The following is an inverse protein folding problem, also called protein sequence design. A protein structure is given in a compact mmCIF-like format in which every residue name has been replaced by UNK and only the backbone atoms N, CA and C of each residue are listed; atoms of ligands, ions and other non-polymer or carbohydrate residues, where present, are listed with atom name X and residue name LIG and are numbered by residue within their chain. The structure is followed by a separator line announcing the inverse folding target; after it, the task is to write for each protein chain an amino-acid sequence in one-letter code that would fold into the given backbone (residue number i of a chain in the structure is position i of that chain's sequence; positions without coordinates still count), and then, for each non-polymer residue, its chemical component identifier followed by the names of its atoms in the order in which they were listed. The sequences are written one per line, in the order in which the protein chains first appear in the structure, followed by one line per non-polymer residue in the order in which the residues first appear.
data_IF_257066602958
#
_entry.id   IF_257066602958
#
_cell.length_a   1.000
_cell.length_b   1.000
_cell.length_c   1.000
_cell.angle_alpha   90.00
_cell.angle_beta   90.00
_cell.angle_gamma   90.00
#
_symmetry.space_group_name_H-M   'P 1'
#
loop_
_entity.id
_entity.type
_entity.pdbx_description
1 polymer ?
#
# COMPACT_ATOMS: atom_id res chain seq x y z
N UNK A 1 -21.95 -1.12 3.49
CA UNK A 1 -21.85 -1.72 2.12
C UNK A 1 -20.82 -2.34 2.19
N UNK A 2 -20.73 -3.47 1.24
CA UNK A 2 -18.99 -4.27 1.28
C UNK A 2 -18.55 -4.11 -0.20
N UNK A 3 -18.97 -3.94 -0.80
CA UNK A 3 -18.34 -3.63 -2.75
C UNK A 3 -19.60 -2.51 -3.22
N UNK A 4 -18.76 -1.33 -3.47
CA UNK A 4 -19.67 -0.38 -4.13
C UNK A 4 -18.15 0.21 -5.19
N UNK A 5 -18.66 0.48 -6.57
CA UNK A 5 -17.45 1.22 -7.43
C UNK A 5 -17.51 2.70 -7.26
N UNK A 6 -16.53 3.21 -7.14
CA UNK A 6 -16.67 4.60 -6.96
C UNK A 6 -15.49 5.30 -7.82
N UNK A 7 -15.90 6.47 -8.31
CA UNK A 7 -14.44 7.41 -8.88
C UNK A 7 -13.31 7.11 -7.75
N UNK A 8 -12.01 6.84 -8.51
CA UNK A 8 -10.79 6.82 -7.49
C UNK A 8 -10.47 8.16 -7.48
N UNK A 9 -10.55 9.80 -8.56
CA UNK A 9 -9.97 10.85 -8.37
C UNK A 9 -10.95 11.56 -6.95
N UNK A 10 -12.11 11.35 -6.78
CA UNK A 10 -12.74 12.46 -6.35
C UNK A 10 -13.26 11.40 -4.73
N UNK A 11 -13.22 9.96 -4.87
CA UNK A 11 -13.31 9.90 -3.50
C UNK A 11 -12.26 9.98 -2.57
N UNK A 12 -12.39 10.21 -1.05
CA UNK A 12 -11.31 10.06 -0.70
C UNK A 12 -11.13 9.21 0.30
N UNK A 13 -10.42 7.69 0.04
CA UNK A 13 -10.15 6.52 0.94
C UNK A 13 -8.67 6.32 0.78
N UNK A 14 -9.06 5.10 2.12
CA UNK A 14 -7.81 4.39 2.19
C UNK A 14 -7.67 3.00 1.23
N UNK A 15 -6.30 2.57 1.38
CA UNK A 15 -6.02 1.14 1.01
C UNK A 15 -5.57 0.52 1.61
N UNK A 16 -5.69 -1.01 1.77
CA UNK A 16 -4.72 -2.23 2.41
C UNK A 16 -4.37 -2.20 1.38
N UNK A 17 -2.98 -2.32 1.59
CA UNK A 17 -1.99 -3.37 1.16
C UNK A 17 -1.43 -4.46 1.95
N UNK A 18 -1.41 -5.71 1.51
CA UNK A 18 -1.44 -7.03 2.17
C UNK A 18 -0.59 -7.88 1.09
N UNK A 19 0.35 -9.21 1.78
CA UNK A 19 0.95 -9.91 0.97
C UNK A 19 0.02 -11.25 0.27
N UNK A 20 -0.12 -11.29 -1.21
CA UNK A 20 -0.65 -12.14 -1.79
C UNK A 20 0.02 -13.44 -1.28
N UNK A 21 -0.90 -14.73 -0.93
CA UNK A 21 -0.28 -16.11 -0.79
C UNK A 21 0.34 -16.02 0.85
N UNK A 22 0.34 -15.42 1.67
CA UNK A 22 0.89 -15.49 3.47
C UNK A 22 -0.59 -16.02 3.40
N UNK A 23 -0.23 -17.79 4.54
CA UNK A 23 -1.14 -18.50 5.16
C UNK A 23 -2.17 -17.56 5.87
N UNK A 24 -3.46 -17.57 5.32
CA UNK A 24 -4.63 -16.79 5.72
C UNK A 24 -4.44 -16.45 7.24
N UNK A 25 -3.57 -15.10 7.54
CA UNK A 25 -4.37 -14.01 8.40
C UNK A 25 -5.33 -14.07 7.41
N UNK A 26 -6.63 -13.90 8.46
CA UNK A 26 -8.29 -14.35 7.50
C UNK A 26 -8.61 -12.67 7.43
N UNK A 27 -9.35 -12.90 7.52
CA UNK A 27 -10.91 -11.34 7.44
C UNK A 27 -10.45 -10.78 8.31
N UNK A 28 -9.52 -11.09 9.58
CA UNK A 28 -9.48 -9.82 11.10
C UNK A 28 -8.60 -8.84 10.22
N UNK A 29 -7.72 -8.92 9.43
CA UNK A 29 -7.13 -7.88 8.77
C UNK A 29 -7.79 -6.94 8.05
N UNK A 30 -8.63 -7.30 7.72
CA UNK A 30 -9.97 -6.49 6.63
C UNK A 30 -10.24 -5.74 7.44
N UNK A 31 -11.00 -6.51 8.61
CA UNK A 31 -11.84 -5.80 9.83
C UNK A 31 -11.11 -4.71 10.47
N UNK A 32 -9.77 -5.20 10.98
CA UNK A 32 -8.84 -4.26 11.55
C UNK A 32 -8.43 -3.05 11.06
N UNK A 33 -8.25 -3.01 9.55
CA UNK A 33 -8.36 -1.81 8.66
C UNK A 33 -9.48 -0.87 8.57
N UNK A 34 -10.65 -1.57 8.46
CA UNK A 34 -12.15 -0.84 8.26
C UNK A 34 -11.55 -0.30 9.39
N UNK A 35 -11.57 -0.62 10.70
CA UNK A 35 -11.28 0.11 12.08
C UNK A 35 -10.52 1.41 12.02
N UNK A 36 -9.60 1.09 11.53
CA UNK A 36 -8.38 1.90 11.39
C UNK A 36 -8.99 3.32 10.62
N UNK A 37 -9.25 2.62 9.18
CA UNK A 37 -9.74 3.51 8.34
C UNK A 37 -10.90 4.70 8.82
N UNK A 38 -11.72 3.95 9.70
CA UNK A 38 -12.58 4.70 10.02
C UNK A 38 -12.20 6.09 11.65
N UNK A 39 -11.61 5.46 12.14
CA UNK A 39 -10.65 5.86 13.25
C UNK A 39 -10.07 7.37 12.32
N UNK A 40 -9.51 7.13 11.28
CA UNK A 40 -8.59 8.12 10.61
C UNK A 40 -9.24 8.81 9.68
N UNK A 41 -10.86 8.89 9.99
CA UNK A 41 -11.66 9.71 9.01
C UNK A 41 -11.89 9.31 8.29
N UNK A 42 -11.66 7.96 7.46
CA UNK A 42 -11.94 7.31 5.96
C UNK A 42 -13.46 6.47 6.13
N UNK A 43 -14.26 7.05 4.87
CA UNK A 43 -15.26 6.41 4.73
C UNK A 43 -15.26 4.64 4.06
N UNK A 44 -14.48 4.95 3.37
CA UNK A 44 -14.11 3.95 2.31
C UNK A 44 -12.62 3.41 2.24
N UNK A 45 -12.56 2.08 2.47
CA UNK A 45 -11.29 1.27 2.17
C UNK A 45 -11.32 -0.09 0.87
N UNK A 46 -10.22 0.15 0.30
CA UNK A 46 -9.86 -0.44 -0.80
C UNK A 46 -8.59 -1.48 -0.52
N UNK A 47 -9.43 -2.99 -0.79
CA UNK A 47 -8.95 -3.78 -0.41
C UNK A 47 -8.73 -4.90 -1.84
N UNK A 48 -7.96 -5.28 -2.46
CA UNK A 48 -7.45 -5.67 -3.42
C UNK A 48 -8.41 -7.78 -3.64
N UNK A 49 -8.17 -8.15 -2.39
CA UNK A 49 -9.30 -9.16 -2.25
C UNK A 49 -10.62 -9.33 -2.20
N UNK A 50 -10.77 -7.91 -1.65
CA UNK A 50 -12.57 -8.04 -1.93
C UNK A 50 -12.97 -7.14 -3.13
N UNK A 51 -12.04 -6.12 -4.34
CA UNK A 51 -12.46 -5.61 -5.12
C UNK A 51 -11.85 -5.74 -6.68
N UNK A 52 -11.23 -6.62 -6.29
CA UNK A 52 -10.76 -7.42 -7.71
C UNK A 52 -11.20 -8.68 -8.14
N UNK A 53 -11.60 -9.28 -9.10
CA UNK A 53 -12.49 -10.38 -9.45
C UNK A 53 -11.43 -11.31 -10.14
N UNK A 54 -10.29 -12.37 -9.01
CA UNK A 54 -9.45 -12.79 -9.61
C UNK A 54 -9.79 -13.87 -10.44
N UNK A 55 -11.00 -14.13 -10.59
CA UNK A 55 -11.41 -15.52 -11.73
C UNK A 55 -11.63 -14.65 -13.37
N UNK A 56 -11.58 -13.39 -13.08
CA UNK A 56 -11.70 -13.21 -14.71
C UNK A 56 -10.55 -12.66 -14.88
N UNK A 57 -9.96 -13.23 -15.76
CA UNK A 57 -8.03 -12.73 -16.54
C UNK A 57 -8.42 -11.73 -17.13
N UNK A 58 -9.23 -11.39 -17.40
CA UNK A 58 -9.67 -9.25 -18.13
C UNK A 58 -9.52 -8.04 -16.98
N UNK A 59 -10.39 -8.56 -15.88
CA UNK A 59 -10.06 -7.94 -14.74
C UNK A 59 -9.43 -7.89 -13.94
N UNK A 60 -8.03 -8.87 -13.97
CA UNK A 60 -7.15 -9.20 -13.59
C UNK A 60 -5.90 -8.38 -14.29
N UNK A 61 -6.18 -8.51 -15.23
CA UNK A 61 -4.95 -7.77 -16.11
C UNK A 61 -5.58 -6.22 -16.21
N UNK A 62 -6.46 -5.56 -16.66
CA UNK A 62 -6.87 -4.25 -16.13
C UNK A 62 -6.60 -4.04 -14.48
N UNK A 63 -6.69 -4.81 -13.81
CA UNK A 63 -6.34 -3.95 -12.02
C UNK A 63 -5.17 -4.15 -12.36
N UNK A 64 -4.23 -5.03 -12.69
CA UNK A 64 -2.48 -5.02 -12.85
C UNK A 64 -2.74 -3.77 -13.33
N UNK A 65 -2.70 -3.24 -14.68
CA UNK A 65 -2.66 -1.81 -15.52
C UNK A 65 -2.93 -0.42 -14.28
N UNK A 66 -4.14 -0.84 -13.52
CA UNK A 66 -5.11 0.24 -12.35
C UNK A 66 -4.30 0.19 -11.13
N UNK A 67 -3.44 -0.77 -11.04
CA UNK A 67 -2.75 -0.58 -9.44
C UNK A 67 -2.22 0.67 -9.22
N UNK A 68 -1.30 1.05 -10.01
CA UNK A 68 -0.54 2.34 -9.63
C UNK A 68 -1.59 3.27 -9.27
N UNK A 69 -2.58 3.20 -9.98
CA UNK A 69 -3.41 4.43 -10.38
C UNK A 69 -4.19 4.71 -8.87
N UNK A 70 -4.83 3.12 -8.38
CA UNK A 70 -5.39 3.27 -7.11
C UNK A 70 -4.48 3.34 -5.95
N UNK A 71 -3.78 3.60 -6.20
CA UNK A 71 -2.33 3.46 -4.81
C UNK A 71 -1.95 4.85 -4.63
N UNK A 72 -1.69 5.74 -6.09
CA UNK A 72 -1.53 6.86 -5.73
C UNK A 72 -2.72 7.55 -5.63
N UNK A 73 -4.22 7.86 -5.70
CA UNK A 73 -5.06 8.29 -5.32
C UNK A 73 -5.80 8.09 -4.39
N UNK A 74 -5.07 7.09 -4.08
CA UNK A 74 -5.17 6.63 -2.10
C UNK A 74 -5.05 7.72 -1.33
N UNK A 75 -5.69 8.15 -0.26
CA UNK A 75 -5.38 9.33 0.76
C UNK A 75 -4.12 8.31 2.27
N UNK A 76 -4.29 7.46 2.32
CA UNK A 76 -3.39 6.55 3.46
C UNK A 76 -3.48 5.13 2.76
N UNK A 77 -2.25 4.28 2.88
CA UNK A 77 -1.65 3.34 2.56
C UNK A 77 -1.79 2.53 4.31
N UNK A 78 -2.37 1.55 4.50
CA UNK A 78 -2.54 0.70 5.91
C UNK A 78 -1.15 -0.41 4.69
N UNK A 79 0.04 -0.33 4.96
CA UNK A 79 0.85 -2.11 5.32
C UNK A 79 0.96 -2.98 6.30
N UNK A 80 -0.14 -4.14 5.68
CA UNK A 80 0.02 -5.17 7.09
C UNK A 80 1.09 -6.34 6.87
N UNK A 81 2.13 -6.04 7.50
CA UNK A 81 2.88 -6.63 7.37
C UNK A 81 2.93 -7.99 8.37
N UNK A 82 2.44 -9.32 8.29
CA UNK A 82 2.28 -10.84 9.19
C UNK A 82 3.53 -11.12 9.25
N UNK A 83 4.73 -11.21 8.98
CA UNK A 83 6.27 -11.66 8.99
C UNK A 83 7.19 -10.67 9.82
N UNK A 84 6.55 -9.94 10.15
CA UNK A 84 7.53 -8.57 10.78
C UNK A 84 6.47 -7.72 12.02
N UNK A 85 7.68 -8.29 13.10
CA UNK A 85 7.43 -7.39 14.03
C UNK A 85 7.76 -6.17 14.88
N UNK A 86 9.23 -5.80 13.92
CA UNK A 86 9.54 -4.53 14.45
C UNK A 86 10.35 -4.01 12.78
N UNK A 87 9.66 -2.97 12.41
CA UNK A 87 10.08 -1.69 11.53
C UNK A 87 11.63 -2.11 11.01
N UNK A 88 12.45 -2.27 11.67
CA UNK A 88 13.82 -2.84 11.39
C UNK A 88 14.43 -3.59 10.97
N UNK A 89 13.06 -4.71 10.24
CA UNK A 89 13.42 -5.79 9.88
C UNK A 89 14.03 -5.69 8.26
N UNK A 90 15.15 -5.36 7.88
CA UNK A 90 15.66 -4.94 6.28
C UNK A 90 15.22 -6.38 5.58
N UNK A 91 14.81 -7.16 6.16
CA UNK A 91 14.20 -8.31 5.07
C UNK A 91 12.90 -8.25 4.47
N UNK A 92 12.09 -6.94 5.41
CA UNK A 92 10.91 -6.67 4.39
C UNK A 92 11.18 -5.75 3.30
N UNK A 93 11.93 -5.19 3.01
CA UNK A 93 12.45 -4.08 2.25
C UNK A 93 13.24 -5.19 0.80
N UNK A 94 13.73 -5.69 0.87
CA UNK A 94 14.03 -6.88 -0.47
C UNK A 94 13.41 -7.81 -0.56
N UNK A 95 12.55 -8.58 0.04
CA UNK A 95 11.69 -9.33 -0.40
C UNK A 95 10.22 -9.91 -1.43
N UNK A 96 10.05 -8.38 -2.09
CA UNK A 96 8.71 -8.39 -2.99
C UNK A 96 7.91 -7.70 -2.69
N UNK A 97 7.93 -5.83 -2.35
CA UNK A 97 6.85 -5.84 -3.41
C UNK A 97 6.84 -5.18 -4.44
N UNK A 98 6.06 -4.69 -5.05
CA UNK A 98 5.92 -3.83 -6.60
C UNK A 98 6.03 -2.37 -5.70
N UNK A 99 7.29 -1.90 -6.18
CA UNK A 99 7.60 -0.26 -6.19
C UNK A 99 6.28 0.36 -5.85
N UNK A 100 5.45 0.16 -6.69
CA UNK A 100 4.27 0.59 -6.82
C UNK A 100 3.30 1.15 -5.61
N UNK A 101 3.20 0.15 -4.59
CA UNK A 101 2.85 0.25 -3.67
C UNK A 101 2.90 0.96 -2.47
N UNK A 102 4.69 1.26 -2.61
CA UNK A 102 5.60 2.00 -1.73
C UNK A 102 5.24 3.49 -2.12
N UNK A 103 5.92 3.69 -3.38
CA UNK A 103 5.92 4.85 -4.09
C UNK A 103 4.41 6.23 -4.47
N UNK A 104 3.75 4.90 -4.98
CA UNK A 104 2.00 5.30 -5.12
C UNK A 104 1.13 6.59 -4.21
N UNK A 105 1.15 5.89 -2.90
CA UNK A 105 0.68 6.46 -1.91
C UNK A 105 1.34 7.41 -1.37
N UNK A 106 0.31 8.83 -1.47
CA UNK A 106 1.05 9.74 -0.25
C UNK A 106 1.44 9.72 1.06
N UNK A 107 1.28 8.64 1.75
CA UNK A 107 1.83 8.40 3.36
C UNK A 107 1.16 6.91 2.92
N UNK A 108 1.79 6.05 3.73
CA UNK A 108 2.15 4.36 4.37
C UNK A 108 2.19 4.62 5.53
N UNK A 109 0.93 3.41 6.45
CA UNK A 109 1.81 3.47 8.14
C UNK A 109 1.80 1.94 7.78
N UNK A 110 2.41 1.19 8.95
CA UNK A 110 2.95 0.18 8.63
C UNK A 110 2.43 -0.81 10.45
N UNK A 111 1.63 -1.99 9.99
CA UNK A 111 0.91 -2.85 10.83
C UNK A 111 1.57 -3.93 11.05
N UNK A 112 2.08 -4.63 12.19
CA UNK A 112 2.19 -6.24 11.89
C UNK A 112 0.72 -6.98 12.24
N UNK A 113 1.58 -8.31 12.44
CA UNK A 113 0.30 -9.36 12.50
C UNK A 113 -0.57 -8.91 14.24
N UNK A 114 -0.18 -8.09 14.76
CA UNK A 114 -0.93 -8.20 15.81
C UNK A 114 -1.60 -6.61 15.98
N UNK A 115 -1.61 -5.96 14.96
CA UNK A 115 -2.42 -4.37 14.60
C UNK A 115 -1.67 -3.59 14.94
N UNK A 116 -0.46 -3.41 16.22
CA UNK A 116 0.26 -2.17 16.18
C UNK A 116 0.83 -1.31 15.27
N UNK A 117 0.98 -0.21 15.16
CA UNK A 117 1.75 0.98 14.43
C UNK A 117 3.18 0.30 14.85
N UNK A 118 3.68 0.05 13.82
CA UNK A 118 5.25 -0.02 13.82
C UNK A 118 6.18 1.07 13.21
N UNK A 119 5.32 1.83 12.53
CA UNK A 119 5.97 2.77 11.47
C UNK A 119 5.38 3.35 10.37
N UNK A 120 5.74 4.61 9.71
CA UNK A 120 5.55 5.00 8.53
C UNK A 120 6.51 5.37 7.60
N UNK A 121 5.92 5.51 6.35
CA UNK A 121 6.82 6.06 5.19
C UNK A 121 7.96 6.78 5.80
N UNK A 122 7.94 8.08 6.19
CA UNK A 122 8.70 8.78 6.16
C UNK A 122 9.73 8.79 7.48
N UNK A 123 9.54 7.58 8.42
CA UNK A 123 10.68 7.33 9.20
C UNK A 123 11.71 6.36 8.86
N UNK A 124 11.06 5.19 7.65
CA UNK A 124 11.67 4.31 6.75
C UNK A 124 12.32 4.88 6.08
N UNK A 125 12.43 6.21 5.52
CA UNK A 125 12.97 6.76 4.05
C UNK A 125 14.39 6.61 4.08
N UNK A 126 15.11 7.10 5.12
CA UNK A 126 16.79 6.72 5.64
C UNK A 126 16.97 4.97 4.99
N UNK A 127 16.62 4.50 5.73
CA UNK A 127 16.88 3.36 5.61
C UNK A 127 16.03 2.46 4.33
N UNK A 128 15.19 3.12 3.97
CA UNK A 128 15.15 2.81 2.41
C UNK A 128 15.82 2.80 1.49
N UNK A 129 16.02 4.59 1.27
CA UNK A 129 17.26 4.70 0.60
C UNK A 129 18.54 4.16 0.92
N UNK A 130 18.98 3.60 1.91
CA UNK A 130 20.00 2.79 1.54
C UNK A 130 20.41 1.47 1.21
N UNK A 131 19.22 0.78 1.22
CA UNK A 131 18.43 -0.27 0.91
C UNK A 131 18.15 -0.45 -0.73
N UNK A 132 17.59 0.71 -1.19
CA UNK A 132 17.27 0.52 -2.30
C UNK A 132 17.79 1.77 -3.57
N UNK A 133 19.15 1.01 -3.47
CA UNK A 133 20.51 2.08 -4.37
C UNK A 133 19.14 2.71 -5.78
N UNK A 134 19.16 3.60 -6.00
CA UNK A 134 18.87 4.47 -7.16
C UNK A 134 17.30 4.92 -7.14
N UNK A 135 16.74 5.37 -6.00
CA UNK A 135 15.44 5.45 -6.01
C UNK A 135 15.89 7.01 -4.98
N UNK A 136 15.35 8.18 -4.92
CA UNK A 136 15.74 9.73 -4.57
C UNK A 136 14.91 9.24 -3.23
N UNK A 137 15.52 9.64 -1.75
CA UNK A 137 14.81 9.73 -0.66
C UNK A 137 13.52 10.87 -0.68
N UNK A 138 13.38 11.43 -1.65
CA UNK A 138 12.48 12.46 -1.93
C UNK A 138 10.94 11.72 -2.20
N UNK A 139 11.18 10.51 -3.00
CA UNK A 139 10.10 9.99 -3.71
C UNK A 139 9.91 8.79 -2.58
N UNK A 140 10.90 8.05 -1.93
CA UNK A 140 10.42 7.36 -0.58
C UNK A 140 9.67 8.30 0.79
N UNK A 141 9.73 9.47 0.44
CA UNK A 141 8.89 10.69 1.66
C UNK A 141 8.26 10.83 0.90
N UNK A 142 7.63 11.81 -0.07
CA UNK A 142 6.84 12.37 -0.30
C UNK A 142 5.51 11.64 -1.81
N UNK A 143 6.21 10.63 -2.23
CA UNK A 143 5.00 10.13 -3.48
C UNK A 143 5.55 10.44 -4.86
N UNK A 144 5.69 10.10 -5.55
CA UNK A 144 5.88 10.36 -6.89
C UNK A 144 4.76 11.12 -7.93
N UNK A 145 3.87 11.02 -7.46
CA UNK A 145 2.80 12.17 -7.67
C UNK A 145 3.33 13.81 -7.32
N UNK A 146 3.88 13.95 -5.94
CA UNK A 146 4.29 15.01 -5.18
C UNK A 146 5.57 15.69 -6.53
N UNK A 147 6.30 14.49 -6.90
CA UNK A 147 7.68 15.00 -7.28
C UNK A 147 7.48 15.66 -8.87
N UNK A 148 6.71 15.47 -9.54
CA UNK A 148 6.66 15.40 -11.02
C UNK A 148 7.24 14.78 -11.75
N UNK A 149 8.08 13.12 -10.98
CA UNK A 149 8.91 12.44 -11.77
C UNK A 149 8.13 11.78 -12.47
N UNK A 150 8.24 11.20 -13.93
CA UNK A 150 7.50 9.91 -14.43
C UNK A 150 7.84 8.70 -13.85
N UNK A 151 7.06 7.89 -13.51
CA UNK A 151 7.47 6.35 -13.47
C UNK A 151 8.59 5.52 -14.10
N UNK A 152 9.05 5.74 -15.29
CA UNK A 152 10.35 5.05 -15.79
C UNK A 152 11.47 5.95 -16.01
N UNK A 153 11.52 7.07 -15.43
CA UNK A 153 12.82 7.41 -14.37
C UNK A 153 13.65 6.80 -13.35
N UNK A 154 12.42 6.01 -12.64
CA UNK A 154 13.14 5.66 -11.71
C UNK A 154 13.42 4.12 -11.57
N UNK A 155 12.99 3.20 -12.86
CA UNK A 155 12.94 2.09 -12.87
C UNK A 155 14.02 1.87 -14.29
N UNK A 156 15.15 2.82 -14.31
CA UNK A 156 16.14 1.84 -14.93
C UNK A 156 17.54 2.09 -14.06
#
# INVERSE_FOLDING_TARGET
EITKKYDDKTTGYAVLSHRWGAKRAGYQKIIESCRQAKQDGYKWLWVDTCCIDKRSSAELSEAINSMYRWYQNARLCYAYLNDVDQMTSLKWFVRGWTLQELIGPKEVKFYNKDWPPIGNKRHVASTLEDIMAGIPREVLRDSLATIRLGVAQIMS
#
